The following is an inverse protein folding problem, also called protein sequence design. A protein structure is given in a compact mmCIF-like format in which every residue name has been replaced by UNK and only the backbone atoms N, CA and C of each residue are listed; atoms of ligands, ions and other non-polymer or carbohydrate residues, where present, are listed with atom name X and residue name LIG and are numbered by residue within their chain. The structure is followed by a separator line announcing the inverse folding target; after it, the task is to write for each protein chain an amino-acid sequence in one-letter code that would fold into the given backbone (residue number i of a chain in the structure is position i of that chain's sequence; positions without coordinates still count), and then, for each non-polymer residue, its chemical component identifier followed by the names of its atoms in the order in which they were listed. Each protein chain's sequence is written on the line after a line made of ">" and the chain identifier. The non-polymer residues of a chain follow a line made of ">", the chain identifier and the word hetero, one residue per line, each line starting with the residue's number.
data_IF_936320923458
#
_entry.id   IF_936320923458
#
_cell.length_a   1.000
_cell.length_b   1.000
_cell.length_c   1.000
_cell.angle_alpha   90.00
_cell.angle_beta   90.00
_cell.angle_gamma   90.00
#
_symmetry.space_group_name_H-M   'P 1'
#
loop_
_entity.id
_entity.type
_entity.pdbx_description
1 polymer ?
#
# COMPACT_ATOMS: atom_id res chain seq x y z
N UNK A 1 11.33 -35.21 14.85
CA UNK A 1 12.15 -35.26 13.49
C UNK A 1 11.35 -34.42 12.42
N UNK A 2 9.79 -35.45 12.22
CA UNK A 2 8.92 -34.85 11.44
C UNK A 2 8.12 -33.45 10.97
N UNK A 3 8.56 -32.76 12.13
CA UNK A 3 7.51 -31.70 12.64
C UNK A 3 8.85 -30.56 12.15
N UNK A 4 9.81 -30.73 12.42
CA UNK A 4 11.15 -29.40 11.84
C UNK A 4 11.44 -29.58 10.33
N UNK A 5 11.38 -30.78 9.98
CA UNK A 5 11.51 -30.62 8.40
C UNK A 5 10.56 -30.07 7.42
N UNK A 6 9.16 -30.21 7.84
CA UNK A 6 8.31 -29.91 7.30
C UNK A 6 8.02 -28.01 7.51
N UNK A 7 8.42 -27.65 8.72
CA UNK A 7 8.80 -25.80 9.26
C UNK A 7 9.84 -25.66 8.08
N UNK A 8 11.36 -26.46 8.25
CA UNK A 8 12.22 -25.78 7.18
C UNK A 8 11.63 -25.68 5.78
N UNK A 9 10.85 -27.21 5.18
CA UNK A 9 10.84 -26.91 3.83
C UNK A 9 9.71 -25.83 3.47
N UNK A 10 8.92 -25.21 4.30
CA UNK A 10 7.99 -24.56 4.32
C UNK A 10 8.35 -23.12 4.64
N UNK A 11 9.31 -23.06 5.38
CA UNK A 11 10.50 -21.90 5.48
C UNK A 11 10.56 -21.29 4.12
N UNK A 12 11.83 -22.04 3.58
CA UNK A 12 12.30 -22.33 2.60
C UNK A 12 11.65 -21.46 1.24
N UNK A 13 10.13 -22.81 1.19
CA UNK A 13 9.83 -22.00 0.09
C UNK A 13 9.40 -20.62 0.38
N UNK A 14 8.40 -20.43 1.40
CA UNK A 14 8.03 -18.73 1.28
C UNK A 14 8.94 -17.88 1.18
N UNK A 15 10.64 -17.90 1.53
CA UNK A 15 11.50 -16.82 1.34
C UNK A 15 12.24 -16.71 -0.06
N UNK A 16 11.95 -18.35 -0.99
CA UNK A 16 12.27 -18.41 -1.93
C UNK A 16 11.29 -18.09 -3.33
N UNK A 17 10.06 -18.11 -2.98
CA UNK A 17 9.05 -18.76 -4.20
C UNK A 17 7.92 -17.42 -3.66
N UNK A 18 7.38 -17.26 -2.51
CA UNK A 18 6.51 -16.17 -2.20
C UNK A 18 6.88 -14.73 -1.40
N UNK A 19 7.93 -14.44 -1.04
CA UNK A 19 8.32 -13.31 -0.59
C UNK A 19 8.66 -12.03 -1.53
N UNK A 20 9.29 -12.68 -2.57
CA UNK A 20 9.22 -11.79 -3.79
C UNK A 20 7.77 -11.15 -4.21
N UNK A 21 6.79 -12.02 -4.56
CA UNK A 21 5.58 -11.32 -4.95
C UNK A 21 4.71 -11.19 -4.00
N UNK A 22 4.83 -11.24 -2.58
CA UNK A 22 3.97 -10.87 -1.62
C UNK A 22 4.86 -9.24 -1.10
N UNK A 23 6.16 -9.15 -1.48
CA UNK A 23 7.00 -7.64 -0.93
C UNK A 23 6.64 -6.92 -2.48
N UNK A 24 6.29 -7.44 -3.64
CA UNK A 24 6.18 -6.37 -4.68
C UNK A 24 4.65 -6.25 -4.44
N UNK A 25 3.39 -7.58 -3.94
CA UNK A 25 2.14 -6.62 -3.71
C UNK A 25 2.44 -5.62 -2.39
N UNK A 26 2.76 -5.75 -1.65
CA UNK A 26 2.65 -5.14 -0.11
C UNK A 26 3.35 -3.37 -0.65
N UNK A 27 4.80 -3.24 -1.39
CA UNK A 27 4.86 -2.29 -2.11
C UNK A 27 3.96 -1.66 -3.22
N UNK A 28 3.09 -2.35 -4.10
CA UNK A 28 2.40 -1.21 -4.87
C UNK A 28 1.56 -1.01 -3.76
N UNK A 29 0.76 -1.72 -2.76
CA UNK A 29 -0.10 -0.90 -1.70
C UNK A 29 0.65 0.58 -1.14
N UNK A 30 1.60 0.41 -1.25
CA UNK A 30 2.24 1.64 -0.21
C UNK A 30 2.39 2.30 -0.99
N UNK A 31 2.86 2.14 -2.25
CA UNK A 31 2.79 3.10 -3.40
C UNK A 31 1.37 4.20 -3.41
N UNK A 32 0.32 3.20 -3.86
CA UNK A 32 -0.86 3.79 -4.23
C UNK A 32 -1.38 4.16 -2.69
N UNK A 33 -0.91 4.27 -1.64
CA UNK A 33 -1.29 5.00 -0.42
C UNK A 33 -0.36 6.51 -0.15
N UNK A 34 0.59 6.59 -1.01
CA UNK A 34 1.28 7.66 -0.50
C UNK A 34 1.18 8.30 -1.85
N UNK A 35 0.72 7.90 -3.41
CA UNK A 35 -0.17 8.89 -4.62
C UNK A 35 -1.53 9.18 -3.72
N UNK A 36 -1.89 8.37 -3.20
CA UNK A 36 -3.02 8.78 -2.72
C UNK A 36 -2.94 9.97 -1.43
N UNK A 37 -2.34 9.95 -0.64
CA UNK A 37 -1.88 10.96 0.33
C UNK A 37 -1.65 12.30 -0.13
N UNK A 38 -0.64 12.31 -1.18
CA UNK A 38 -0.12 13.25 -1.49
C UNK A 38 -1.11 14.10 -2.77
N UNK A 39 -2.21 13.43 -3.39
CA UNK A 39 -3.10 14.19 -4.30
C UNK A 39 -3.79 14.58 -3.20
N UNK A 40 -4.54 14.06 -1.80
CA UNK A 40 -5.09 14.96 -0.73
C UNK A 40 -4.39 15.67 -0.18
N UNK A 41 -3.18 15.98 -0.48
CA UNK A 41 -2.11 17.55 0.46
C UNK A 41 -1.60 18.24 -0.56
N UNK A 42 -2.40 17.71 -1.70
CA UNK A 42 -2.06 18.80 -3.14
C UNK A 42 -2.57 20.56 -2.82
N UNK A 43 -3.64 20.35 -2.56
CA UNK A 43 -4.08 21.84 -1.86
C UNK A 43 -3.52 22.16 -0.61
N UNK A 44 -2.82 21.64 -0.09
CA UNK A 44 -2.17 21.99 1.00
C UNK A 44 -0.97 22.38 0.71
N UNK A 45 -0.26 22.01 0.25
CA UNK A 45 1.20 21.88 -0.55
C UNK A 45 1.13 23.22 -1.13
N UNK A 46 0.04 23.23 -2.13
CA UNK A 46 -0.19 24.80 -2.96
C UNK A 46 -0.14 25.67 -2.17
N UNK A 47 -1.06 25.91 -0.97
CA UNK A 47 -1.05 27.27 -0.27
C UNK A 47 -0.10 27.62 0.75
N UNK A 48 1.10 26.30 1.12
CA UNK A 48 2.12 25.95 2.12
C UNK A 48 2.97 26.74 1.47
N UNK A 49 3.27 26.79 -0.58
CA UNK A 49 4.31 27.03 -1.27
C UNK A 49 3.84 28.30 -1.08
N UNK A 50 2.73 28.52 -1.35
CA UNK A 50 2.58 30.18 -1.92
C UNK A 50 2.91 31.13 -0.56
N UNK A 51 2.03 31.16 0.55
CA UNK A 51 2.22 31.49 1.78
C UNK A 51 3.62 31.59 2.23
N UNK A 52 4.50 30.74 2.08
CA UNK A 52 5.94 30.98 2.21
C UNK A 52 6.81 31.51 0.93
N UNK A 53 6.30 32.04 0.32
CA UNK A 53 7.48 32.20 -0.88
C UNK A 53 7.37 32.30 -1.80
N UNK A 54 7.69 30.15 -1.50
CA UNK A 54 8.62 29.21 -2.00
C UNK A 54 8.72 29.02 -3.50
N UNK A 55 7.24 29.42 -3.91
CA UNK A 55 6.89 29.12 -5.39
C UNK A 55 5.88 29.97 -5.77
N UNK A 56 5.59 30.51 -7.22
CA UNK A 56 4.28 31.19 -7.56
C UNK A 56 3.81 30.06 -8.51
N UNK A 57 2.44 30.15 -8.16
CA UNK A 57 1.53 28.79 -9.08
C UNK A 57 0.77 29.88 -9.76
N UNK A 58 0.32 28.93 -10.65
CA UNK A 58 -0.78 30.07 -12.08
C UNK A 58 -2.02 29.04 -11.56
N UNK A 59 -3.02 29.52 -12.64
CA UNK A 59 -4.26 29.70 -12.09
C UNK A 59 -4.13 27.81 -12.50
N UNK A 60 -3.68 27.88 -13.59
CA UNK A 60 -3.74 26.90 -13.74
C UNK A 60 -3.49 25.20 -12.90
N UNK A 61 -2.78 25.52 -12.52
CA UNK A 61 -2.24 24.64 -11.20
C UNK A 61 -2.84 24.47 -9.83
N UNK A 62 -3.31 25.52 -9.68
CA UNK A 62 -4.61 25.91 -8.21
C UNK A 62 -5.70 25.17 -8.65
N UNK A 63 -6.32 25.16 -10.06
CA UNK A 63 -7.38 24.36 -10.65
C UNK A 63 -7.07 22.97 -10.41
N UNK A 64 -6.00 22.27 -11.10
CA UNK A 64 -5.44 20.91 -10.76
C UNK A 64 -5.42 20.28 -9.36
N UNK A 65 -4.75 21.33 -8.33
CA UNK A 65 -4.74 21.22 -6.92
C UNK A 65 -6.01 20.59 -6.14
N UNK A 66 -6.80 21.52 -6.90
CA UNK A 66 -8.18 21.04 -6.59
C UNK A 66 -9.18 19.53 -7.01
N UNK A 67 -8.47 19.34 -8.28
CA UNK A 67 -9.10 18.06 -9.07
C UNK A 67 -8.40 16.98 -8.19
N UNK A 68 -6.84 17.30 -8.04
CA UNK A 68 -6.05 15.97 -7.68
C UNK A 68 -6.35 16.18 -5.85
N UNK A 69 -7.23 16.83 -5.59
CA UNK A 69 -7.80 16.20 -3.87
C UNK A 69 -8.95 15.56 -3.92
N UNK A 70 -9.97 16.06 -4.93
CA UNK A 70 -10.77 15.21 -5.35
C UNK A 70 -10.64 13.68 -5.44
N UNK A 71 -10.11 13.16 -6.29
CA UNK A 71 -9.46 12.25 -6.91
C UNK A 71 -8.54 11.55 -5.92
N UNK A 72 -7.88 12.30 -5.11
CA UNK A 72 -7.48 11.88 -3.80
C UNK A 72 -8.65 11.31 -2.80
N UNK A 73 -9.58 12.15 -2.30
CA UNK A 73 -10.60 11.14 -1.56
C UNK A 73 -11.72 10.21 -2.50
N UNK A 74 -11.71 10.16 -3.76
CA UNK A 74 -12.22 8.95 -4.63
C UNK A 74 -11.13 7.90 -4.30
N UNK A 75 -10.11 7.81 -4.46
CA UNK A 75 -9.10 6.97 -4.18
C UNK A 75 -8.89 6.27 -3.01
N UNK A 76 -9.19 7.32 -2.03
CA UNK A 76 -9.10 6.27 -0.16
C UNK A 76 -9.86 5.34 -0.27
N UNK A 77 -11.71 5.05 -0.38
CA UNK A 77 -11.86 3.41 -0.51
C UNK A 77 -11.32 3.08 -1.10
N UNK A 78 -10.32 2.99 -2.48
CA UNK A 78 -10.31 2.24 -3.34
C UNK A 78 -8.78 1.50 -2.31
N UNK A 79 -8.32 2.71 -1.80
CA UNK A 79 -6.63 2.12 -1.02
C UNK A 79 -7.44 1.30 0.09
N UNK A 80 -8.38 1.32 1.02
CA UNK A 80 -8.57 0.39 2.02
C UNK A 80 -9.36 -0.21 1.65
N UNK A 81 -10.08 -0.95 0.43
CA UNK A 81 -10.66 -2.34 0.16
C UNK A 81 -9.52 -2.84 -0.35
N UNK A 82 -8.71 -2.34 -1.47
CA UNK A 82 -7.00 -2.93 -1.60
C UNK A 82 -6.76 -4.03 -0.64
N UNK A 83 -6.12 -2.86 0.80
CA UNK A 83 -5.60 -2.79 1.88
C UNK A 83 -6.28 -4.49 2.66
N UNK A 84 -7.20 -4.35 2.90
CA UNK A 84 -8.27 -5.42 3.10
C UNK A 84 -7.98 -6.19 2.69
N UNK A 85 -8.70 -6.37 1.38
CA UNK A 85 -8.60 -7.69 0.42
C UNK A 85 -6.73 -8.29 0.45
N UNK A 86 -6.04 -7.63 0.33
CA UNK A 86 -4.84 -8.39 0.06
C UNK A 86 -4.24 -8.88 1.71
N UNK A 87 -4.36 -8.20 2.92
CA UNK A 87 -4.88 -8.68 4.03
C UNK A 87 -5.19 -9.64 4.78
N UNK A 88 -6.82 -9.99 4.07
CA UNK A 88 -7.43 -10.59 4.08
C UNK A 88 -6.60 -12.40 3.69
N UNK A 89 -5.89 -11.98 1.98
CA UNK A 89 -5.20 -13.48 1.60
C UNK A 89 -4.31 -13.72 2.53
N UNK A 90 -3.43 -12.66 3.19
CA UNK A 90 -2.53 -12.95 3.89
C UNK A 90 -2.48 -14.01 5.22
N UNK A 91 -3.62 -13.24 5.56
CA UNK A 91 -3.95 -13.81 7.08
C UNK A 91 -4.56 -15.66 6.70
N UNK A 92 -5.46 -15.85 5.50
CA UNK A 92 -6.02 -17.26 4.92
C UNK A 92 -4.89 -17.74 4.42
N UNK A 93 -3.46 -17.68 4.32
CA UNK A 93 -2.09 -18.29 3.76
C UNK A 93 -1.58 -18.59 4.81
N UNK A 94 -1.14 -17.48 5.73
CA UNK A 94 -0.59 -17.84 7.45
C UNK A 94 -1.51 -18.57 8.57
N UNK A 95 -2.46 -19.01 8.20
CA UNK A 95 -3.69 -19.84 8.76
C UNK A 95 -3.47 -21.35 8.12
N UNK A 96 -3.50 -21.30 7.07
CA UNK A 96 -3.40 -22.41 6.30
C UNK A 96 -1.51 -22.96 6.44
N UNK A 97 -0.62 -22.34 6.46
CA UNK A 97 0.90 -22.58 7.12
C UNK A 97 0.46 -23.23 8.24
N UNK A 98 -0.08 -22.46 9.05
CA UNK A 98 0.07 -23.24 10.72
C UNK A 98 -0.76 -24.23 10.88
N UNK A 99 -1.61 -24.66 10.05
CA UNK A 99 -2.63 -25.85 10.01
C UNK A 99 -1.77 -26.78 9.91
N UNK A 100 -0.86 -26.92 8.50
CA UNK A 100 0.08 -27.91 8.34
C UNK A 100 0.96 -27.89 9.15
N UNK A 101 1.80 -27.05 9.89
CA UNK A 101 2.63 -27.53 10.80
C UNK A 101 1.91 -27.99 12.03
N UNK A 102 0.53 -27.56 13.02
CA UNK A 102 -0.10 -28.08 14.16
C UNK A 102 -0.78 -29.10 13.48
N UNK A 103 -1.64 -29.02 12.89
CA UNK A 103 -2.63 -29.59 12.07
C UNK A 103 -2.01 -30.94 11.96
#
# INVERSE_FOLDING_TARGET
>A
MKKASIVFSLLFFNVVFILGAAASVYIFIASLWIVTGSFLLSPLLLLGATLLTIQDFSVFQSIASILLFALGGLLVPVCIKVTKYVGNISAKYIAYNKRLIYG
#
